data_IF_702662378676
#
_entry.id   IF_702662378676
#
_cell.length_a   1.000
_cell.length_b   1.000
_cell.length_c   1.000
_cell.angle_alpha   90.00
_cell.angle_beta   90.00
_cell.angle_gamma   90.00
#
_symmetry.space_group_name_H-M   'P 1'
#
loop_
_entity.id
_entity.type
_entity.pdbx_description
1 polymer ?
#
# COMPACT_ATOMS: atom_id res chain seq x y z
N UNK A 1 8.03 13.82 5.95
CA UNK A 1 8.35 12.42 5.12
C UNK A 1 8.73 13.30 3.36
N UNK A 2 10.03 13.74 3.61
CA UNK A 2 9.89 14.14 1.93
C UNK A 2 10.63 13.23 0.94
N UNK A 3 10.48 11.71 1.14
CA UNK A 3 10.95 10.95 0.16
C UNK A 3 10.69 9.71 0.42
N UNK A 4 9.05 9.61 0.76
CA UNK A 4 8.36 8.47 0.30
C UNK A 4 7.56 7.95 -0.31
N UNK A 5 8.03 6.88 -1.06
CA UNK A 5 7.25 6.30 -2.67
C UNK A 5 6.40 5.28 -2.29
N UNK A 6 4.93 5.70 -3.11
CA UNK A 6 3.96 5.04 -2.66
C UNK A 6 3.62 3.73 -3.68
N UNK A 7 2.81 2.59 -3.44
CA UNK A 7 2.80 1.82 -4.51
C UNK A 7 1.56 0.59 -4.03
N UNK A 8 0.43 0.68 -5.30
CA UNK A 8 -0.44 -0.17 -5.08
C UNK A 8 -0.16 -1.98 -4.96
N UNK A 9 -0.97 -2.33 -4.06
CA UNK A 9 -0.52 -4.23 -4.80
C UNK A 9 -1.63 -3.85 -5.47
N UNK A 10 -1.52 -4.94 -6.96
CA UNK A 10 -2.44 -5.05 -7.70
C UNK A 10 -2.63 -6.98 -8.31
N UNK A 11 -3.61 -7.41 -8.51
CA UNK A 11 -3.76 -8.50 -8.86
C UNK A 11 -4.20 -8.95 -10.00
N UNK A 12 -4.60 -10.12 -10.25
CA UNK A 12 -5.62 -10.12 -11.66
C UNK A 12 -7.39 -9.88 -11.91
N UNK A 13 -7.98 -9.41 -9.92
CA UNK A 13 -9.16 -9.07 -10.24
C UNK A 13 -8.87 -7.31 -10.08
N UNK A 14 -7.84 -7.21 -9.18
CA UNK A 14 -7.88 -5.74 -8.43
C UNK A 14 -6.27 -4.95 -9.05
N UNK A 15 -6.75 -3.85 -10.04
CA UNK A 15 -5.75 -3.18 -10.71
C UNK A 15 -5.84 -1.96 -9.57
N UNK A 16 -4.93 -0.61 -10.03
CA UNK A 16 -4.94 0.40 -9.88
C UNK A 16 -6.24 1.59 -9.33
N UNK A 17 -7.02 1.40 -9.98
CA UNK A 17 -8.33 1.81 -9.50
C UNK A 17 -9.39 0.74 -7.96
N UNK A 18 -8.97 0.26 -7.65
CA UNK A 18 -9.41 -0.42 -6.99
C UNK A 18 -8.18 -1.50 -6.21
N UNK A 19 -7.06 -0.87 -5.78
CA UNK A 19 -6.13 -2.27 -5.37
C UNK A 19 -5.89 -2.48 -4.59
N UNK A 20 -5.39 -4.06 -4.32
CA UNK A 20 -5.72 -4.83 -2.87
C UNK A 20 -4.96 -4.51 -1.98
N UNK A 21 -4.01 -3.51 -1.63
CA UNK A 21 -3.71 -2.76 -1.08
C UNK A 21 -2.80 -1.57 -1.19
N UNK A 22 -2.43 -0.86 -0.40
CA UNK A 22 -1.73 0.20 -0.31
C UNK A 22 -0.43 0.46 0.41
N UNK A 23 0.64 0.71 -0.06
CA UNK A 23 2.31 0.21 0.48
C UNK A 23 2.98 1.84 0.31
N UNK A 24 3.88 1.76 1.26
CA UNK A 24 4.93 2.64 0.68
C UNK A 24 5.98 2.83 1.14
N UNK A 25 7.51 2.83 0.68
CA UNK A 25 8.38 2.56 0.98
C UNK A 25 9.27 4.21 0.90
N UNK A 26 10.33 4.19 2.43
CA UNK A 26 10.69 5.62 2.78
C UNK A 26 12.14 4.96 3.57
N UNK A 27 13.05 5.93 3.56
CA UNK A 27 13.93 5.65 4.58
C UNK A 27 13.77 6.21 5.78
N UNK A 28 14.27 5.72 6.81
CA UNK A 28 14.10 6.45 7.74
C UNK A 28 15.56 6.06 8.48
N UNK A 29 16.01 6.81 9.13
CA UNK A 29 17.36 6.51 10.37
C UNK A 29 18.69 5.94 9.78
N UNK A 30 18.27 5.70 7.95
CA UNK A 30 19.56 5.25 7.61
C UNK A 30 18.88 4.14 7.22
N UNK A 31 17.48 3.54 7.25
CA UNK A 31 17.13 1.94 7.04
C UNK A 31 16.31 2.35 6.12
N UNK A 32 15.89 1.69 4.56
CA UNK A 32 15.29 1.39 3.98
C UNK A 32 13.87 0.83 4.93
N UNK A 33 12.75 1.31 5.17
CA UNK A 33 11.39 0.90 5.84
C UNK A 33 10.43 0.60 4.40
N UNK A 34 9.47 -0.44 4.77
CA UNK A 34 8.70 -0.57 3.63
C UNK A 34 6.97 -1.11 5.11
N UNK A 35 6.33 -0.67 4.27
CA UNK A 35 4.77 -0.63 4.80
C UNK A 35 3.59 -1.04 4.02
N UNK A 36 2.60 -1.62 4.72
CA UNK A 36 1.50 -1.40 4.13
C UNK A 36 0.14 -1.01 4.98
N UNK A 37 -0.87 -0.30 4.52
CA UNK A 37 -2.07 0.08 5.38
C UNK A 37 -2.25 -0.85 5.34
N UNK A 38 -2.72 -1.22 6.99
CA UNK A 38 -3.55 -2.11 7.47
C UNK A 38 -5.08 -2.09 7.66
N UNK A 39 -5.73 -1.77 6.79
CA UNK A 39 -7.47 -1.58 6.79
C UNK A 39 -8.28 -2.19 8.05
N UNK A 40 -7.44 -3.00 9.20
CA UNK A 40 -7.96 -3.56 10.04
C UNK A 40 -7.86 -3.03 11.81
N UNK A 41 -6.73 -2.84 11.39
CA UNK A 41 -5.68 -2.20 12.48
C UNK A 41 -5.68 -0.41 11.95
N UNK A 42 -6.14 0.23 11.17
CA UNK A 42 -6.50 1.14 11.12
C UNK A 42 -4.65 2.29 11.06
N UNK A 43 -3.79 1.57 11.00
CA UNK A 43 -2.57 2.18 10.82
C UNK A 43 -1.19 1.46 9.55
N UNK A 44 -0.44 2.03 9.44
CA UNK A 44 0.51 1.64 8.89
C UNK A 44 1.54 0.58 9.61
N UNK A 45 1.66 -0.65 8.98
CA UNK A 45 2.10 -2.05 9.34
C UNK A 45 3.54 -2.23 8.42
N UNK A 46 4.28 -2.70 9.42
CA UNK A 46 5.82 -2.86 8.62
C UNK A 46 5.35 -4.55 7.56
N UNK A 47 5.94 -3.88 6.86
CA UNK A 47 6.00 -5.33 5.13
C UNK A 47 6.98 -5.99 4.45
N UNK A 48 7.16 -7.43 4.71
CA UNK A 48 8.44 -7.97 3.32
C UNK A 48 7.93 -7.88 2.04
N UNK A 49 6.84 -7.34 1.34
CA UNK A 49 6.30 -7.21 0.34
C UNK A 49 7.40 -7.45 -0.33
N UNK A 50 7.93 -6.47 -0.59
CA UNK A 50 8.63 -6.17 -1.93
C UNK A 50 10.28 -6.83 -1.85
N UNK A 51 10.17 -7.22 -0.48
CA UNK A 51 11.81 -8.53 -0.47
C UNK A 51 11.15 -9.59 -1.33
N UNK A 52 9.85 -10.20 -0.76
CA UNK A 52 9.20 -11.26 -1.22
C UNK A 52 9.34 -11.50 -2.88
N UNK A 53 8.65 -10.27 -3.31
CA UNK A 53 8.57 -9.91 -4.77
C UNK A 53 10.13 -10.10 -5.42
N UNK A 54 10.99 -9.59 -5.32
CA UNK A 54 12.33 -9.17 -5.39
C UNK A 54 12.99 -11.13 -5.77
N UNK A 55 12.65 -11.69 -4.34
CA UNK A 55 12.70 -13.25 -4.19
C UNK A 55 12.21 -14.23 -5.32
N UNK A 56 10.80 -13.81 -6.30
CA UNK A 56 10.64 -14.40 -6.99
C UNK A 56 8.99 -14.76 -6.48
N UNK A 57 8.81 -14.74 -5.42
CA UNK A 57 7.44 -14.77 -4.93
C UNK A 57 6.24 -13.95 -5.33
N UNK A 58 5.82 -14.34 -6.47
CA UNK A 58 4.77 -13.74 -7.15
C UNK A 58 3.38 -13.75 -6.81
N UNK A 59 2.62 -13.81 -5.95
CA UNK A 59 1.14 -14.20 -5.83
C UNK A 59 0.40 -12.77 -6.31
N UNK A 60 1.18 -11.65 -6.08
CA UNK A 60 0.46 -10.11 -6.50
C UNK A 60 1.43 -9.43 -7.21
N UNK A 61 1.52 -8.55 -7.52
CA UNK A 61 2.08 -7.31 -8.42
C UNK A 61 2.05 -6.20 -7.57
N UNK A 62 2.76 -5.29 -8.11
CA UNK A 62 2.50 -3.49 -7.71
C UNK A 62 3.38 -2.84 -8.57
N UNK A 63 2.41 -1.59 -8.31
CA UNK A 63 2.75 0.00 -9.20
C UNK A 63 2.82 0.48 -8.54
N UNK A 64 3.69 1.83 -9.01
CA UNK A 64 4.35 2.99 -8.52
C UNK A 64 3.13 4.00 -8.41
N UNK A 65 2.74 4.95 -7.93
CA UNK A 65 1.99 5.99 -7.63
C UNK A 65 2.10 7.32 -6.92
N UNK A 66 1.78 8.04 -7.66
CA UNK A 66 1.85 9.51 -6.75
C UNK A 66 0.87 9.71 -5.50
N UNK A 67 2.12 10.28 -4.49
CA UNK A 67 1.54 10.23 -3.01
C UNK A 67 0.21 10.73 -3.21
N UNK A 68 -0.66 11.65 -3.85
CA UNK A 68 -1.59 12.23 -3.79
C UNK A 68 -2.86 11.02 -4.11
N UNK A 69 -2.31 10.88 -5.02
CA UNK A 69 -3.14 9.47 -5.68
C UNK A 69 -3.43 7.93 -4.46
N UNK A 70 -2.14 8.01 -3.78
CA UNK A 70 -2.19 6.55 -2.65
C UNK A 70 -3.30 7.57 -1.63
N UNK A 71 -2.86 8.76 -1.03
CA UNK A 71 -3.61 9.34 0.10
C UNK A 71 -5.48 9.68 -0.73
N UNK A 72 -5.81 9.76 -1.56
CA UNK A 72 -7.11 9.65 -2.28
C UNK A 72 -8.12 8.81 -2.23
N UNK A 73 -6.67 7.21 -2.68
CA UNK A 73 -7.32 5.93 -2.73
C UNK A 73 -7.66 5.42 -1.03
N UNK A 74 -6.87 6.03 -0.21
CA UNK A 74 -6.76 5.43 0.83
C UNK A 74 -8.05 6.05 1.79
N UNK A 75 -8.05 7.31 1.67
CA UNK A 75 -9.47 8.06 2.28
C UNK A 75 -10.56 7.69 1.76
N UNK A 76 -10.82 6.98 0.52
CA UNK A 76 -12.02 6.57 -0.47
C UNK A 76 -11.79 5.28 0.20
N UNK A 77 -11.35 4.29 0.42
CA UNK A 77 -11.59 3.33 1.05
C UNK A 77 -11.99 2.58 2.51
N UNK A 78 -11.30 3.79 3.13
CA UNK A 78 -11.35 4.44 4.60
C UNK A 78 -12.84 4.53 4.78
N UNK A 79 -13.68 5.41 3.69
CA UNK A 79 -15.15 5.95 3.87
C UNK A 79 -15.56 5.02 3.87
N UNK A 80 -15.43 3.89 2.88
CA UNK A 80 -16.30 2.82 2.37
C UNK A 80 -16.44 1.80 3.19
N UNK A 81 -15.59 1.73 4.37
CA UNK A 81 -15.32 1.04 5.51
C UNK A 81 -16.09 1.02 6.29
N UNK A 82 -16.16 2.62 6.49
CA UNK A 82 -16.62 3.55 8.03
C UNK A 82 -18.79 3.56 7.05
N UNK A 83 -18.78 3.40 5.95
CA UNK A 83 -20.36 3.46 5.59
C UNK A 83 -21.01 1.47 5.18
N UNK A 84 -19.58 0.43 5.29
CA UNK A 84 -20.33 -0.90 5.24
C UNK A 84 -20.62 -1.16 6.73
N UNK A 85 -20.12 -0.66 7.64
CA UNK A 85 -19.91 -0.86 9.30
C UNK A 85 -21.40 -0.66 9.93
N UNK A 86 -22.00 0.34 9.32
CA UNK A 86 -23.41 0.57 10.03
C UNK A 86 -24.85 -0.33 9.39
#
# INVERSE_FOLDING_TARGET
MENAKYYFKTDEDRGRSNPAGIMRRYTAEGAGRDEVYNFRLHRWTETDFFDKYRLGHMDFDYVEVPQEEAEAMLAEKLRRQAERGR
#
